data_IF_888421351936
#
_entry.id   IF_888421351936
#
_cell.length_a   1.000
_cell.length_b   1.000
_cell.length_c   1.000
_cell.angle_alpha   90.00
_cell.angle_beta   90.00
_cell.angle_gamma   90.00
#
_symmetry.space_group_name_H-M   'P 1'
#
loop_
_entity.id
_entity.type
_entity.pdbx_description
1 polymer ?
#
# COMPACT_ATOMS: atom_id res chain seq x y z
N UNK A 1 14.70 26.26 -8.22
CA UNK A 1 16.07 25.23 -8.70
C UNK A 1 16.92 25.53 -7.00
N UNK A 2 17.49 24.69 -6.91
CA UNK A 2 18.49 24.42 -5.30
C UNK A 2 19.65 24.64 -6.07
N UNK A 3 20.13 26.04 -5.48
CA UNK A 3 21.04 26.34 -5.75
C UNK A 3 22.34 25.72 -5.31
N UNK A 4 23.35 24.55 -6.05
CA UNK A 4 24.31 23.86 -5.70
C UNK A 4 25.93 24.29 -5.64
N UNK A 5 25.99 26.08 -6.40
CA UNK A 5 27.15 26.63 -6.23
C UNK A 5 27.63 27.27 -4.74
N UNK A 6 28.67 26.82 -4.04
CA UNK A 6 29.42 26.94 -2.90
C UNK A 6 29.03 25.51 -2.42
N UNK A 7 28.86 26.06 -1.06
CA UNK A 7 28.69 24.36 -0.32
C UNK A 7 27.31 23.84 -1.04
N UNK A 8 27.32 22.76 -1.97
CA UNK A 8 26.65 21.97 -2.24
C UNK A 8 25.61 20.66 -1.31
N UNK A 9 26.42 20.33 -0.08
CA UNK A 9 26.15 19.57 0.52
C UNK A 9 25.22 20.29 1.57
N UNK A 10 25.85 21.09 2.10
CA UNK A 10 24.52 22.64 2.75
C UNK A 10 23.53 22.51 2.02
N UNK A 11 23.54 22.52 0.65
CA UNK A 11 22.42 23.49 0.20
C UNK A 11 21.44 22.29 0.18
N UNK A 12 21.85 20.82 0.11
CA UNK A 12 20.77 19.73 -0.30
C UNK A 12 20.63 19.13 1.28
N UNK A 13 20.78 19.49 2.05
CA UNK A 13 20.72 19.21 3.48
C UNK A 13 19.84 20.32 3.97
N UNK A 14 20.01 21.23 3.26
CA UNK A 14 18.88 22.16 3.87
C UNK A 14 17.79 22.49 3.35
N UNK A 15 17.63 22.04 1.82
CA UNK A 15 16.98 21.31 1.21
C UNK A 15 15.95 20.23 1.38
N UNK A 16 16.38 19.46 1.85
CA UNK A 16 16.23 18.09 2.93
C UNK A 16 15.12 18.02 3.90
N UNK A 17 15.50 19.30 5.29
CA UNK A 17 15.15 20.01 6.10
C UNK A 17 13.92 20.20 5.60
N UNK A 18 13.90 21.24 4.61
CA UNK A 18 13.11 22.58 4.67
C UNK A 18 11.41 21.55 3.97
N UNK A 19 11.87 20.79 2.50
CA UNK A 19 10.93 20.10 1.85
C UNK A 19 10.28 18.57 2.60
N UNK A 20 11.32 18.40 3.72
CA UNK A 20 10.73 17.28 4.81
C UNK A 20 11.18 16.09 3.38
N UNK A 21 12.31 16.18 3.29
CA UNK A 21 12.59 14.61 2.02
C UNK A 21 13.18 13.50 2.81
N UNK A 22 13.39 13.22 4.00
CA UNK A 22 14.14 12.49 4.78
C UNK A 22 14.86 11.64 3.89
N UNK A 23 16.02 12.16 3.20
CA UNK A 23 17.29 11.73 2.76
C UNK A 23 18.23 11.06 3.68
N UNK A 24 19.12 10.08 3.31
CA UNK A 24 19.63 9.60 4.03
C UNK A 24 21.45 10.01 3.55
N UNK A 25 21.97 10.09 4.45
CA UNK A 25 23.34 10.61 4.03
C UNK A 25 24.34 10.20 2.27
N UNK A 26 23.83 8.52 2.37
CA UNK A 26 24.25 8.79 0.83
C UNK A 26 23.53 8.62 -0.36
N UNK A 27 22.57 9.00 0.21
CA UNK A 27 21.24 9.01 -0.67
C UNK A 27 21.37 10.87 -1.38
N UNK A 28 21.96 11.93 -0.52
CA UNK A 28 22.30 13.11 -0.67
C UNK A 28 23.73 12.73 -1.17
N UNK A 29 24.40 12.17 -1.14
CA UNK A 29 25.99 11.84 -1.66
C UNK A 29 25.88 11.41 -3.30
N UNK A 30 24.88 10.51 -3.41
CA UNK A 30 24.51 9.98 -4.73
C UNK A 30 23.69 11.53 -5.45
N UNK A 31 22.79 12.23 -4.85
CA UNK A 31 21.93 12.97 -6.01
C UNK A 31 23.24 14.37 -5.73
N UNK A 32 24.77 14.23 -5.03
CA UNK A 32 25.50 15.22 -5.59
C UNK A 32 26.22 15.36 -6.35
N UNK A 33 26.84 13.42 -6.76
CA UNK A 33 27.57 13.09 -7.72
C UNK A 33 27.01 13.38 -9.38
N UNK A 34 25.28 13.09 -9.00
CA UNK A 34 24.44 12.90 -10.64
C UNK A 34 24.52 14.52 -10.73
N UNK A 35 24.05 15.40 -10.07
CA UNK A 35 23.84 17.06 -10.78
C UNK A 35 25.29 17.30 -10.75
N UNK A 36 26.44 17.05 -9.72
CA UNK A 36 27.55 17.69 -10.24
C UNK A 36 27.95 16.95 -12.15
N UNK A 37 27.52 15.52 -12.17
CA UNK A 37 28.10 15.27 -13.77
C UNK A 37 26.57 15.84 -14.75
N UNK A 38 25.84 16.20 -14.55
CA UNK A 38 25.09 16.72 -15.39
C UNK A 38 25.19 18.13 -15.52
N UNK A 39 26.23 18.50 -14.52
CA UNK A 39 26.35 20.40 -14.75
C UNK A 39 25.09 21.50 -14.57
N UNK A 40 24.44 20.97 -13.78
CA UNK A 40 23.20 21.81 -13.65
C UNK A 40 22.62 21.53 -12.07
N UNK A 41 21.96 22.69 -11.72
CA UNK A 41 20.90 22.81 -10.20
C UNK A 41 19.66 21.66 -10.17
N UNK A 42 19.56 21.27 -9.03
CA UNK A 42 18.21 20.31 -9.20
C UNK A 42 17.08 21.25 -9.43
N UNK A 43 16.34 20.74 -9.82
CA UNK A 43 14.55 21.56 -9.09
C UNK A 43 14.19 20.71 -8.10
N UNK A 44 13.53 21.58 -7.33
CA UNK A 44 12.55 21.25 -6.08
C UNK A 44 11.59 19.99 -6.07
N UNK A 45 10.95 19.39 -7.53
CA UNK A 45 9.68 18.34 -7.99
C UNK A 45 10.83 17.41 -8.43
N UNK A 46 12.67 17.34 -8.82
CA UNK A 46 13.24 16.79 -8.70
C UNK A 46 13.70 15.77 -7.73
N UNK A 47 14.01 16.44 -6.68
CA UNK A 47 14.31 16.22 -5.78
C UNK A 47 13.37 15.09 -4.45
N UNK A 48 12.13 16.01 -4.92
CA UNK A 48 10.65 15.34 -3.62
C UNK A 48 10.91 13.76 -4.51
N UNK A 49 10.67 13.98 -6.17
CA UNK A 49 10.44 13.11 -7.23
C UNK A 49 11.52 11.55 -6.54
N UNK A 50 12.77 11.77 -6.42
CA UNK A 50 13.86 10.96 -6.22
C UNK A 50 13.15 10.85 -4.40
N UNK A 51 13.06 11.41 -3.63
CA UNK A 51 12.51 11.07 -2.34
C UNK A 51 11.23 10.28 -2.54
N UNK A 52 10.57 10.45 -2.93
CA UNK A 52 9.20 9.72 -2.71
C UNK A 52 9.44 8.59 -3.59
N UNK A 53 10.37 8.14 -4.73
CA UNK A 53 10.75 6.91 -5.41
C UNK A 53 11.74 6.26 -4.60
N UNK A 54 12.68 6.56 -3.41
CA UNK A 54 13.28 6.04 -2.57
C UNK A 54 13.31 6.30 -1.33
N UNK A 55 11.79 6.29 -0.98
CA UNK A 55 11.15 6.07 0.46
C UNK A 55 11.69 5.00 0.80
N UNK A 56 11.18 4.43 2.21
CA UNK A 56 10.99 2.78 2.55
C UNK A 56 9.91 2.14 2.17
N UNK A 57 8.62 3.31 1.90
CA UNK A 57 7.47 2.76 1.40
C UNK A 57 7.40 2.25 -0.19
N UNK A 58 8.36 3.33 -0.88
CA UNK A 58 8.15 2.91 -2.34
C UNK A 58 9.36 1.70 -2.75
N UNK A 59 10.24 1.62 -2.08
CA UNK A 59 11.72 0.89 -2.41
C UNK A 59 11.52 -0.64 -2.02
N UNK A 60 10.90 -0.33 -1.04
CA UNK A 60 10.79 -1.94 0.10
C UNK A 60 11.95 -2.00 0.45
N UNK A 61 13.16 -1.50 1.42
CA UNK A 61 14.49 -1.42 1.49
C UNK A 61 14.72 -2.68 2.85
N UNK A 62 13.57 -2.60 3.32
CA UNK A 62 13.80 -4.09 4.52
C UNK A 62 13.39 -5.19 4.07
N UNK A 63 12.46 -5.47 3.09
CA UNK A 63 12.12 -6.81 2.38
C UNK A 63 13.24 -7.01 1.64
N UNK A 64 14.46 -6.10 0.31
CA UNK A 64 15.10 -6.95 0.02
C UNK A 64 16.54 -6.48 0.95
N UNK A 65 16.85 -6.50 2.14
CA UNK A 65 17.90 -6.11 2.95
C UNK A 65 18.15 -7.65 3.20
N UNK A 66 19.98 -7.41 3.52
CA UNK A 66 20.57 -8.66 3.86
C UNK A 66 20.32 -8.61 5.90
N UNK A 67 20.38 -9.75 5.89
CA UNK A 67 20.25 -9.56 7.14
C UNK A 67 21.25 -10.62 7.71
N UNK A 68 22.02 -10.63 8.92
CA UNK A 68 22.60 -11.22 9.90
C UNK A 68 22.07 -10.89 11.74
N UNK A 69 21.43 -12.32 11.63
CA UNK A 69 21.00 -12.59 12.82
C UNK A 69 21.84 -13.81 13.67
N UNK A 70 22.13 -12.67 14.96
CA UNK A 70 22.37 -13.28 16.09
C UNK A 70 24.43 -13.47 15.49
N UNK A 71 24.65 -12.88 14.57
CA UNK A 71 26.50 -13.06 13.77
C UNK A 71 26.47 -13.40 12.63
N UNK A 72 25.20 -14.21 12.76
CA UNK A 72 25.22 -15.36 11.46
C UNK A 72 24.88 -14.71 10.39
N UNK A 73 25.38 -14.29 9.18
CA UNK A 73 24.78 -14.27 8.04
C UNK A 73 23.70 -14.78 7.24
N UNK A 74 22.29 -14.26 6.62
CA UNK A 74 21.28 -14.69 6.06
C UNK A 74 21.30 -15.23 4.53
N UNK A 75 21.02 -15.89 4.05
CA UNK A 75 21.57 -16.02 2.72
C UNK A 75 20.15 -15.36 1.65
N UNK A 76 19.14 -15.56 2.38
CA UNK A 76 17.77 -14.89 1.67
C UNK A 76 17.66 -13.52 2.46
N UNK A 77 16.88 -13.23 1.58
CA UNK A 77 15.74 -11.74 1.93
C UNK A 77 14.75 -11.89 2.33
N UNK A 78 14.08 -11.23 3.24
CA UNK A 78 12.59 -11.21 3.25
C UNK A 78 11.88 -11.58 2.22
N UNK A 79 11.94 -10.99 1.03
CA UNK A 79 11.03 -10.79 0.09
C UNK A 79 12.12 -11.89 -1.09
N UNK A 80 13.04 -12.51 -0.75
CA UNK A 80 13.33 -13.95 -1.32
C UNK A 80 12.69 -15.22 -0.88
N UNK A 81 12.52 -15.47 0.73
CA UNK A 81 11.71 -16.29 1.63
C UNK A 81 10.17 -16.06 0.24
N UNK A 82 9.49 -15.28 0.49
CA UNK A 82 8.34 -15.05 0.35
C UNK A 82 8.27 -15.75 -1.48
N UNK A 83 9.12 -15.26 -2.26
CA UNK A 83 9.20 -15.55 -3.53
C UNK A 83 9.41 -16.89 -3.63
N UNK A 84 10.42 -18.04 -2.38
CA UNK A 84 10.03 -19.23 -2.64
C UNK A 84 9.12 -20.07 -1.99
N UNK A 85 7.96 -19.85 -1.33
CA UNK A 85 6.87 -20.08 -1.28
C UNK A 85 5.90 -20.38 -2.66
N UNK A 86 5.98 -19.22 -4.10
CA UNK A 86 5.75 -19.26 -4.68
C UNK A 86 7.06 -20.46 -5.95
N UNK A 87 7.89 -20.11 -5.60
CA UNK A 87 8.60 -21.24 -6.35
C UNK A 87 8.66 -22.50 -6.16
N UNK A 88 8.07 -23.22 -5.02
CA UNK A 88 7.53 -24.34 -4.56
C UNK A 88 6.37 -25.06 -4.73
N UNK A 89 5.42 -23.78 -5.23
CA UNK A 89 4.06 -24.26 -5.27
C UNK A 89 3.45 -23.21 -6.42
N UNK A 90 4.02 -23.15 -7.46
CA UNK A 90 3.80 -22.23 -8.58
C UNK A 90 1.97 -22.36 -9.49
N UNK A 91 1.32 -23.47 -9.08
CA UNK A 91 0.38 -23.99 -9.86
C UNK A 91 -0.97 -23.21 -9.88
N UNK A 92 -1.05 -22.78 -11.11
CA UNK A 92 -2.11 -21.85 -11.42
C UNK A 92 -2.04 -20.44 -11.42
N UNK A 93 -0.67 -19.78 -10.91
CA UNK A 93 -0.08 -18.70 -10.77
C UNK A 93 -0.10 -18.45 -12.13
N UNK A 94 -0.73 -16.94 -12.59
CA UNK A 94 -0.87 -16.28 -14.17
C UNK A 94 0.40 -15.36 -14.45
N UNK A 95 0.44 -14.58 -12.70
CA UNK A 95 1.20 -13.43 -12.62
C UNK A 95 1.37 -13.36 -11.23
N UNK A 96 2.53 -13.04 -10.67
CA UNK A 96 3.22 -12.47 -9.85
C UNK A 96 4.49 -11.86 -9.87
N UNK A 97 4.59 -10.69 -8.85
CA UNK A 97 5.70 -10.12 -8.35
C UNK A 97 5.79 -9.13 -9.41
N UNK A 98 5.25 -9.04 -10.83
CA UNK A 98 5.66 -8.29 -11.79
C UNK A 98 4.53 -7.14 -11.99
N UNK A 99 3.63 -7.02 -11.46
CA UNK A 99 2.57 -6.27 -11.27
C UNK A 99 1.91 -5.59 -10.18
N UNK A 100 0.92 -4.91 -10.01
CA UNK A 100 0.11 -4.04 -8.50
C UNK A 100 -1.11 -5.41 -8.15
N UNK A 101 -1.13 -6.10 -8.53
CA UNK A 101 -1.99 -7.38 -8.29
C UNK A 101 -1.70 -8.83 -8.55
N UNK A 102 -1.71 -10.41 -7.99
CA UNK A 102 -1.18 -11.09 -8.12
C UNK A 102 -2.53 -11.62 -8.75
N UNK A 103 -2.19 -12.61 -9.97
CA UNK A 103 -3.29 -12.81 -11.09
C UNK A 103 -3.09 -14.65 -10.84
N UNK A 104 -4.71 -15.29 -10.57
CA UNK A 104 -4.62 -16.64 -10.62
C UNK A 104 -5.27 -17.43 -11.27
N UNK A 105 -5.29 -18.48 -11.95
CA UNK A 105 -6.39 -19.02 -12.49
C UNK A 105 -7.59 -19.41 -12.29
N UNK A 106 -8.94 -19.05 -13.15
CA UNK A 106 -9.90 -18.78 -12.43
C UNK A 106 -10.83 -20.58 -12.94
N UNK A 107 -11.81 -20.16 -13.47
CA UNK A 107 -12.58 -21.43 -13.77
C UNK A 107 -13.05 -20.79 -15.32
N UNK A 108 -13.96 -21.76 -16.24
CA UNK A 108 -14.72 -21.57 -17.26
C UNK A 108 -16.08 -21.00 -16.75
N UNK A 109 -16.55 -19.48 -17.11
CA UNK A 109 -17.46 -19.45 -16.76
C UNK A 109 -18.25 -18.56 -17.85
N UNK A 110 -19.40 -17.62 -17.71
CA UNK A 110 -19.81 -16.93 -18.44
C UNK A 110 -19.51 -15.35 -18.20
N UNK A 111 -19.09 -14.85 -18.59
CA UNK A 111 -18.86 -13.09 -18.51
C UNK A 111 -19.90 -12.95 -19.44
N UNK A 112 -20.85 -11.58 -18.45
CA UNK A 112 -21.98 -11.06 -19.19
C UNK A 112 -21.29 -9.66 -19.24
N UNK A 113 -21.16 -8.70 -21.03
CA UNK A 113 -20.68 -7.44 -20.88
C UNK A 113 -21.28 -7.14 -21.88
N UNK A 114 -21.58 -6.06 -22.45
CA UNK A 114 -22.08 -5.13 -23.67
C UNK A 114 -21.01 -5.33 -25.12
N UNK A 115 -21.86 -5.77 -26.02
CA UNK A 115 -20.76 -6.07 -27.14
C UNK A 115 -20.29 -4.45 -28.03
N UNK A 116 -18.75 -4.30 -28.08
CA UNK A 116 -18.62 -2.95 -28.72
C UNK A 116 -19.22 -2.46 -29.89
N UNK A 117 -19.44 -3.27 -30.76
CA UNK A 117 -19.83 -3.52 -31.97
C UNK A 117 -21.45 -3.02 -32.10
N UNK A 118 -21.77 -3.57 -31.42
CA UNK A 118 -23.51 -3.55 -31.47
C UNK A 118 -24.72 -2.85 -30.28
N UNK A 119 -23.95 -2.73 -29.02
CA UNK A 119 -24.08 -2.15 -27.81
C UNK A 119 -25.05 -3.15 -27.32
N UNK A 120 -25.18 -4.27 -27.53
CA UNK A 120 -26.25 -5.85 -26.66
C UNK A 120 -25.08 -6.17 -26.37
N UNK A 121 -26.33 -6.63 -24.89
CA UNK A 121 -25.17 -7.47 -24.00
C UNK A 121 -25.44 -8.47 -23.96
N UNK A 122 -24.07 -9.27 -24.16
CA UNK A 122 -24.15 -10.37 -24.39
C UNK A 122 -23.47 -11.27 -23.17
N UNK A 123 -23.69 -12.65 -23.28
CA UNK A 123 -22.98 -13.56 -22.27
C UNK A 123 -22.30 -14.59 -23.02
N UNK A 124 -21.23 -14.27 -22.95
CA UNK A 124 -19.81 -14.93 -23.55
C UNK A 124 -19.42 -16.00 -22.66
N UNK A 125 -18.92 -17.19 -22.85
CA UNK A 125 -17.98 -18.50 -21.89
C UNK A 125 -16.65 -18.22 -22.49
N UNK A 126 -15.79 -18.26 -21.38
CA UNK A 126 -14.43 -18.26 -21.17
C UNK A 126 -13.79 -18.48 -20.18
N UNK A 127 -12.68 -18.69 -20.04
CA UNK A 127 -11.56 -18.63 -18.84
C UNK A 127 -11.75 -17.05 -18.14
N UNK A 128 -12.07 -17.19 -17.18
CA UNK A 128 -12.50 -15.78 -15.85
C UNK A 128 -10.78 -16.12 -15.08
N UNK A 129 -9.56 -15.62 -15.33
CA UNK A 129 -8.66 -15.47 -13.91
C UNK A 129 -9.60 -14.52 -13.05
N UNK A 130 -8.76 -14.19 -12.00
CA UNK A 130 -8.90 -13.67 -11.04
C UNK A 130 -7.56 -13.15 -10.72
N UNK A 131 -7.85 -11.04 -10.04
CA UNK A 131 -6.63 -10.66 -9.39
C UNK A 131 -6.75 -11.06 -8.01
N UNK A 132 -5.99 -10.83 -7.59
CA UNK A 132 -5.60 -10.68 -5.49
C UNK A 132 -4.87 -9.45 -5.11
N UNK A 133 -5.59 -8.77 -4.43
CA UNK A 133 -4.31 -7.44 -3.49
C UNK A 133 -4.76 -7.01 -2.28
N UNK A 134 -3.99 -7.03 -1.46
CA UNK A 134 -4.43 -6.31 -0.12
C UNK A 134 -3.31 -5.13 0.00
N UNK A 135 -3.76 -3.95 0.51
CA UNK A 135 -3.61 -2.81 0.57
C UNK A 135 -3.10 -2.66 2.22
N UNK A 136 -2.26 -1.98 2.99
CA UNK A 136 -2.82 -1.03 4.12
C UNK A 136 -2.61 0.96 3.96
N UNK A 137 -3.45 1.68 4.97
CA UNK A 137 -3.56 2.55 4.81
C UNK A 137 -3.72 3.42 6.14
N UNK A 138 -2.87 2.98 7.27
CA UNK A 138 -2.28 2.89 8.43
C UNK A 138 -2.07 4.68 9.07
N UNK A 139 -1.08 5.04 8.31
CA UNK A 139 -0.66 6.02 9.23
C UNK A 139 -1.58 7.31 8.41
N UNK A 140 -2.08 7.49 7.71
CA UNK A 140 -3.85 8.62 7.06
C UNK A 140 -4.52 8.10 7.87
N UNK A 141 -5.41 6.93 8.10
CA UNK A 141 -6.64 6.38 8.80
C UNK A 141 -5.93 7.04 10.43
N UNK A 142 -4.61 6.72 11.03
CA UNK A 142 -4.07 7.72 12.11
C UNK A 142 -4.59 8.98 12.61
N UNK A 143 -4.77 9.71 11.37
CA UNK A 143 -4.40 11.50 11.55
C UNK A 143 -6.11 11.82 10.64
N UNK A 144 -6.90 11.03 9.84
CA UNK A 144 -8.38 11.29 9.73
C UNK A 144 -8.94 10.09 8.70
N UNK A 145 -9.62 9.38 10.10
CA UNK A 145 -10.09 8.37 9.19
C UNK A 145 -10.92 7.86 9.06
N UNK A 146 -11.65 8.99 8.45
CA UNK A 146 -12.37 8.63 7.37
C UNK A 146 -12.09 8.74 5.74
N UNK A 147 -11.15 9.33 5.53
CA UNK A 147 -10.60 9.98 4.25
C UNK A 147 -9.51 8.83 4.51
N UNK A 148 -9.02 8.43 5.22
CA UNK A 148 -7.72 7.52 4.89
C UNK A 148 -8.16 5.95 4.91
N UNK A 149 -9.48 5.69 5.40
CA UNK A 149 -10.04 4.37 5.11
C UNK A 149 -10.35 4.04 3.95
N UNK A 150 -11.13 5.46 3.69
CA UNK A 150 -11.51 5.54 2.25
C UNK A 150 -11.04 5.46 0.90
N UNK A 151 -9.80 6.05 1.00
CA UNK A 151 -8.54 6.27 0.05
C UNK A 151 -7.63 4.72 -0.16
N UNK A 152 -7.08 4.09 1.16
CA UNK A 152 -6.97 2.94 1.23
C UNK A 152 -8.27 1.74 0.34
N UNK A 153 -9.47 1.74 0.79
CA UNK A 153 -9.99 1.22 -0.52
C UNK A 153 -10.15 1.72 -1.98
N UNK A 154 -9.85 2.59 -1.84
CA UNK A 154 -9.82 3.42 -3.52
C UNK A 154 -8.44 3.04 -4.04
N UNK A 155 -7.31 3.25 -3.57
CA UNK A 155 -6.16 2.89 -3.80
C UNK A 155 -5.90 1.20 -4.23
N UNK A 156 -6.94 0.34 -3.39
CA UNK A 156 -6.58 -0.76 -3.35
C UNK A 156 -7.39 -1.21 -4.78
N UNK A 157 -8.88 -0.57 -5.19
CA UNK A 157 -9.28 -0.92 -6.11
C UNK A 157 -8.87 -0.43 -7.50
N UNK A 158 -8.01 0.78 -7.32
CA UNK A 158 -7.05 0.61 -8.95
C UNK A 158 -6.31 -0.08 -9.22
N UNK A 159 -5.48 -0.37 -8.18
CA UNK A 159 -4.40 -1.71 -8.54
C UNK A 159 -5.36 -3.02 -8.90
N UNK A 160 -6.27 -3.43 -8.60
CA UNK A 160 -7.17 -4.22 -9.11
C UNK A 160 -7.49 -3.99 -10.33
N UNK A 161 -8.22 -2.75 -10.66
CA UNK A 161 -8.26 -2.52 -11.87
C UNK A 161 -7.06 -2.40 -13.27
N UNK A 162 -5.88 -2.25 -12.98
CA UNK A 162 -5.18 -1.31 -13.32
C UNK A 162 -4.03 -2.91 -13.75
N UNK A 163 -4.20 -3.96 -13.02
CA UNK A 163 -3.39 -5.29 -13.13
C UNK A 163 -3.63 -5.16 -14.78
N UNK A 164 -2.61 -5.98 -15.46
CA UNK A 164 -2.27 -5.99 -16.89
C UNK A 164 -3.04 -5.44 -17.66
N UNK A 165 -3.84 -5.61 -18.20
CA UNK A 165 -4.43 -4.55 -19.24
C UNK A 165 -5.71 -4.25 -19.10
N UNK A 166 -6.23 -4.09 -17.82
CA UNK A 166 -7.62 -3.80 -17.50
C UNK A 166 -8.23 -5.43 -16.26
N UNK A 167 -8.21 -4.91 -15.10
CA UNK A 167 -9.46 -5.99 -14.18
C UNK A 167 -10.36 -5.23 -13.90
N UNK A 168 -11.37 -6.36 -13.93
CA UNK A 168 -12.99 -5.76 -13.23
C UNK A 168 -12.89 -5.97 -11.30
N UNK A 169 -12.74 -5.29 -10.68
CA UNK A 169 -13.15 -4.93 -9.22
C UNK A 169 -14.19 -6.06 -9.11
N UNK A 170 -14.57 -6.98 -8.23
CA UNK A 170 -15.48 -8.00 -7.91
C UNK A 170 -16.30 -7.62 -6.33
N UNK A 171 -15.19 -8.29 -5.33
CA UNK A 171 -15.60 -8.28 -4.51
C UNK A 171 -14.14 -7.64 -3.20
N UNK A 172 -14.59 -7.00 -1.96
CA UNK A 172 -13.41 -6.34 -1.11
C UNK A 172 -13.85 -7.07 -0.01
N UNK A 173 -12.89 -6.85 0.58
CA UNK A 173 -12.83 -6.92 2.21
C UNK A 173 -12.28 -5.83 2.84
N UNK A 174 -12.03 -5.45 4.23
CA UNK A 174 -11.75 -4.08 4.91
C UNK A 174 -11.64 -5.16 6.42
N UNK A 175 -10.34 -4.83 6.69
CA UNK A 175 -9.64 -4.81 8.24
C UNK A 175 -9.40 -4.05 9.07
N UNK A 176 -9.59 -3.95 10.24
CA UNK A 176 -9.18 -2.66 11.72
C UNK A 176 -8.36 -3.48 12.54
N UNK A 177 -7.01 -2.97 13.20
CA UNK A 177 -6.68 -3.25 14.32
C UNK A 177 -6.54 -1.61 14.83
N UNK A 178 -6.97 -1.78 16.53
CA UNK A 178 -6.88 -0.47 17.01
C UNK A 178 -6.24 -0.77 18.54
N UNK A 179 -6.19 -0.10 19.41
CA UNK A 179 -5.90 0.36 20.34
C UNK A 179 -7.29 -0.34 21.12
N UNK A 180 -7.47 0.03 22.51
CA UNK A 180 -9.02 0.04 23.58
C UNK A 180 -9.78 0.99 22.83
N UNK A 181 -10.96 0.77 22.78
CA UNK A 181 -11.66 1.90 22.74
C UNK A 181 -11.57 2.70 23.03
N UNK A 182 -11.95 2.48 24.58
CA UNK A 182 -12.46 3.49 25.60
C UNK A 182 -13.95 3.81 25.11
N UNK A 183 -14.83 3.67 25.19
CA UNK A 183 -16.37 3.97 24.48
C UNK A 183 -16.93 5.14 25.78
N UNK A 184 -16.96 6.31 25.42
CA UNK A 184 -17.44 7.34 26.25
C UNK A 184 -18.93 6.44 26.47
N UNK A 185 -18.73 6.62 28.38
CA UNK A 185 -20.10 5.86 28.53
C UNK A 185 -20.00 4.40 29.23
N UNK A 186 -19.24 3.76 28.26
CA UNK A 186 -18.81 2.31 28.51
C UNK A 186 -17.76 1.63 28.76
N UNK A 187 -17.17 2.35 29.81
CA UNK A 187 -15.50 1.73 30.44
C UNK A 187 -15.60 -0.03 30.41
N UNK A 188 -14.71 -0.44 29.74
CA UNK A 188 -14.54 -2.16 30.05
C UNK A 188 -13.56 -2.34 31.08
N UNK A 189 -13.98 -3.66 31.88
CA UNK A 189 -12.48 -4.12 33.09
C UNK A 189 -10.94 -3.99 32.58
N UNK A 190 -11.06 -3.88 31.40
CA UNK A 190 -9.59 -4.52 30.80
C UNK A 190 -8.78 -3.46 30.10
N UNK A 191 -9.51 -2.25 30.25
CA UNK A 191 -8.91 -0.92 29.25
C UNK A 191 -8.79 0.11 30.35
N UNK A 192 -7.58 0.06 30.77
CA UNK A 192 -6.56 1.16 31.74
C UNK A 192 -6.96 2.27 30.88
N UNK A 193 -6.58 3.75 32.03
CA UNK A 193 -6.84 4.63 31.16
C UNK A 193 -5.37 4.96 31.06
N UNK A 194 -5.11 6.10 29.96
CA UNK A 194 -3.53 6.48 29.56
C UNK A 194 -3.60 7.54 28.57
N UNK A 195 -2.47 8.70 28.54
CA UNK A 195 -2.50 9.51 28.21
C UNK A 195 -2.77 9.05 26.32
N UNK A 196 -3.61 9.85 25.69
CA UNK A 196 -3.48 9.87 24.14
C UNK A 196 -2.44 10.80 23.09
N UNK A 197 -2.30 10.68 21.94
CA UNK A 197 -1.49 11.24 21.33
C UNK A 197 -2.42 12.62 21.07
N UNK A 198 -2.24 13.99 21.14
CA UNK A 198 -3.31 14.47 20.38
C UNK A 198 -3.00 14.90 18.91
N UNK A 199 -1.92 13.97 18.64
CA UNK A 199 -2.07 14.38 16.81
C UNK A 199 -2.49 13.17 16.14
N UNK A 200 -2.71 12.11 16.55
CA UNK A 200 -3.83 10.92 16.37
C UNK A 200 -5.19 11.03 17.00
N UNK A 201 -6.29 10.59 16.39
CA UNK A 201 -7.53 10.20 16.02
C UNK A 201 -7.25 9.00 17.26
N UNK A 202 -8.32 8.73 18.22
CA UNK A 202 -8.42 7.96 19.03
C UNK A 202 -8.81 6.41 18.28
N UNK A 203 -8.50 5.24 18.85
CA UNK A 203 -9.39 3.91 18.60
C UNK A 203 -10.46 4.10 18.43
N UNK A 204 -11.41 4.51 19.45
CA UNK A 204 -12.90 5.12 18.88
C UNK A 204 -13.59 5.86 17.72
N UNK A 205 -12.55 6.93 17.95
CA UNK A 205 -12.82 8.03 16.70
C UNK A 205 -12.61 7.17 15.38
N UNK A 206 -11.34 6.37 15.16
CA UNK A 206 -10.80 5.18 14.08
C UNK A 206 -12.08 4.70 13.77
N UNK A 207 -12.59 3.83 14.94
CA UNK A 207 -13.83 2.97 14.47
C UNK A 207 -15.17 3.61 14.28
N UNK A 208 -15.10 4.83 14.73
CA UNK A 208 -16.68 5.60 14.79
C UNK A 208 -16.48 5.74 13.33
N UNK A 209 -15.31 6.41 12.63
CA UNK A 209 -15.49 7.24 11.25
C UNK A 209 -14.62 6.19 10.28
N UNK A 210 -13.87 5.79 10.47
CA UNK A 210 -12.80 4.65 9.90
C UNK A 210 -13.50 4.05 8.69
N UNK A 211 -14.41 3.29 9.36
CA UNK A 211 -15.34 1.72 8.85
C UNK A 211 -16.41 2.49 8.06
N UNK A 212 -16.80 4.07 8.09
CA UNK A 212 -17.96 4.46 7.10
C UNK A 212 -17.31 5.25 6.00
N UNK A 213 -15.63 6.02 6.61
CA UNK A 213 -15.02 5.77 5.26
C UNK A 213 -15.08 5.24 3.98
N UNK A 214 -14.29 3.71 4.30
CA UNK A 214 -14.03 2.47 3.83
C UNK A 214 -15.18 1.53 2.87
N UNK A 215 -16.63 1.88 3.77
CA UNK A 215 -17.69 1.76 3.70
C UNK A 215 -18.33 2.49 2.12
N UNK A 216 -18.11 3.90 2.53
CA UNK A 216 -18.72 5.27 1.36
C UNK A 216 -18.02 4.44 0.24
N UNK A 217 -16.84 4.42 -0.11
CA UNK A 217 -15.83 4.43 -0.94
C UNK A 217 -16.31 2.85 -1.92
N UNK A 218 -16.40 1.95 -0.89
CA UNK A 218 -16.80 0.91 -1.40
C UNK A 218 -18.31 0.79 -2.22
N UNK A 219 -19.15 1.57 -1.70
CA UNK A 219 -20.40 1.42 -1.95
C UNK A 219 -20.76 2.56 -3.01
N UNK A 220 -20.43 3.65 -3.25
CA UNK A 220 -20.13 4.88 -4.01
C UNK A 220 -19.18 4.21 -5.79
N UNK A 221 -18.45 3.77 -4.86
CA UNK A 221 -17.95 2.98 -6.51
C UNK A 221 -18.64 1.13 -7.29
N UNK A 222 -19.30 0.68 -6.26
CA UNK A 222 -19.82 -0.37 -6.68
C UNK A 222 -19.31 -1.47 -6.56
N UNK A 223 -18.89 -1.47 -5.47
CA UNK A 223 -17.73 -3.17 -4.99
C UNK A 223 -18.78 -3.62 -3.68
N UNK A 224 -19.05 -4.85 -3.89
CA UNK A 224 -19.59 -5.31 -2.31
C UNK A 224 -18.43 -5.60 -1.16
N UNK A 225 -17.98 -5.86 -0.13
CA UNK A 225 -17.38 -5.82 0.75
C UNK A 225 -17.87 -7.05 1.18
N UNK A 226 -17.62 -7.90 1.20
CA UNK A 226 -17.53 -9.33 1.71
C UNK A 226 -17.04 -9.95 3.10
N UNK A 227 -16.29 -9.47 3.34
CA UNK A 227 -15.15 -10.23 4.22
C UNK A 227 -14.06 -9.00 4.70
N UNK A 228 -13.97 -9.29 6.18
CA UNK A 228 -13.06 -8.78 7.55
C UNK A 228 -13.23 -8.72 8.52
N UNK A 229 -11.89 -8.51 9.01
CA UNK A 229 -11.59 -8.25 10.62
C UNK A 229 -11.86 -7.03 11.22
N UNK A 230 -12.40 -6.69 13.00
CA UNK A 230 -11.86 -6.39 13.42
C UNK A 230 -10.81 -6.98 15.17
N UNK A 231 -10.23 -5.91 15.42
CA UNK A 231 -9.29 -6.42 16.64
C UNK A 231 -8.82 -5.42 17.19
N UNK A 232 -9.55 -5.03 18.42
CA UNK A 232 -8.83 -4.21 19.36
C UNK A 232 -7.85 -4.91 20.37
N UNK A 233 -6.90 -4.32 20.56
CA UNK A 233 -5.44 -4.79 21.62
C UNK A 233 -4.71 -3.70 21.50
N UNK A 234 -4.69 -4.15 23.09
CA UNK A 234 -3.60 -2.82 23.89
C UNK A 234 -2.98 -3.72 24.85
N UNK A 235 -1.64 -3.40 25.65
CA UNK A 235 -0.94 -4.46 26.76
C UNK A 235 0.06 -3.44 27.15
N UNK A 236 -0.24 -3.01 28.39
CA UNK A 236 1.11 -2.54 28.94
C UNK A 236 1.79 -4.05 29.38
N UNK A 237 3.59 -3.55 28.79
CA UNK A 237 4.43 -4.59 28.89
C UNK A 237 5.11 -4.25 30.87
N UNK A 238 5.42 -5.07 30.98
CA UNK A 238 6.40 -4.86 32.35
C UNK A 238 7.12 -3.91 32.25
N UNK A 239 7.69 -3.44 31.60
CA UNK A 239 8.68 -2.14 30.86
C UNK A 239 7.89 -0.99 31.45
N UNK A 240 8.65 -0.01 32.13
CA UNK A 240 7.94 1.18 32.54
C UNK A 240 8.07 2.18 30.90
N UNK A 241 6.78 2.15 30.80
CA UNK A 241 6.29 2.96 29.62
C UNK A 241 6.30 2.48 28.28
N UNK A 242 5.99 0.90 28.08
CA UNK A 242 6.73 0.41 26.91
C UNK A 242 4.93 -0.40 26.88
N UNK A 243 4.29 -0.11 25.85
CA UNK A 243 2.94 -0.40 25.18
C UNK A 243 2.99 -0.90 23.97
N UNK A 244 2.23 -2.24 24.27
CA UNK A 244 1.89 -2.80 22.63
C UNK A 244 0.77 -2.65 22.36
N UNK A 245 0.66 -1.83 21.18
CA UNK A 245 -1.01 -1.60 20.81
C UNK A 245 -1.18 -1.31 19.63
N UNK A 246 -1.87 -0.51 19.25
CA UNK A 246 -2.47 -0.01 17.88
C UNK A 246 -2.77 1.89 17.80
N UNK A 247 -2.00 2.33 18.25
CA UNK A 247 -1.94 3.62 18.16
C UNK A 247 -2.09 4.65 17.00
N UNK A 248 -1.21 4.03 16.25
CA UNK A 248 -1.05 3.98 14.42
C UNK A 248 -2.29 2.08 14.66
N UNK A 249 -3.21 2.64 13.89
CA UNK A 249 -3.85 1.35 13.52
C UNK A 249 -3.67 0.54 12.00
N UNK A 250 -4.25 -0.70 12.25
CA UNK A 250 -4.36 -1.20 10.75
C UNK A 250 -4.89 -1.11 10.22
N UNK A 251 -5.16 -0.44 9.24
CA UNK A 251 -6.30 -0.43 8.06
C UNK A 251 -6.13 -1.07 6.94
N UNK A 252 -6.76 -1.97 6.68
CA UNK A 252 -6.39 -3.13 5.58
C UNK A 252 -7.55 -2.98 4.10
N UNK A 253 -7.06 -2.74 3.54
CA UNK A 253 -8.37 -2.91 2.54
C UNK A 253 -7.73 -3.91 1.33
N UNK A 254 -8.64 -4.58 0.79
CA UNK A 254 -8.25 -5.86 -0.25
C UNK A 254 -9.08 -6.69 -1.25
N UNK A 255 -9.14 -7.32 -2.03
CA UNK A 255 -10.23 -7.69 -2.61
C UNK A 255 -9.96 -8.73 -3.53
N UNK A 256 -10.63 -8.83 -5.03
CA UNK A 256 -10.76 -9.82 -5.91
C UNK A 256 -11.57 -9.09 -7.40
N UNK A 257 -10.46 -9.00 -8.13
CA UNK A 257 -10.94 -8.65 -9.51
C UNK A 257 -11.12 -10.11 -10.72
N UNK A 258 -11.89 -9.50 -11.27
CA UNK A 258 -11.92 -10.73 -12.48
C UNK A 258 -11.31 -9.94 -13.67
N UNK A 259 -10.13 -11.25 -14.89
CA UNK A 259 -9.80 -10.23 -16.11
C UNK A 259 -10.18 -11.73 -16.77
N UNK A 260 -10.04 -10.54 -17.79
CA UNK A 260 -9.98 -11.51 -18.75
C UNK A 260 -8.63 -12.19 -19.35
N UNK A 261 -8.51 -13.31 -19.57
CA UNK A 261 -6.99 -14.49 -19.86
C UNK A 261 -6.14 -13.56 -20.65
N UNK A 262 -6.50 -13.25 -22.13
CA UNK A 262 -5.64 -12.43 -23.08
C UNK A 262 -5.32 -11.31 -22.40
N UNK A 263 -5.52 -10.50 -21.04
CA UNK A 263 -4.89 -9.42 -20.97
C UNK A 263 -4.16 -9.69 -19.41
N UNK A 264 -4.14 -10.81 -18.84
CA UNK A 264 -2.97 -11.01 -17.46
C UNK A 264 -1.56 -10.45 -17.59
N UNK A 265 -1.03 -10.29 -18.87
CA UNK A 265 0.25 -9.80 -19.12
C UNK A 265 -0.04 -8.29 -19.67
N UNK A 266 1.01 -7.72 -19.00
CA UNK A 266 1.35 -6.27 -19.89
C UNK A 266 2.20 -6.61 -21.19
N UNK A 267 1.82 -5.33 -21.71
CA UNK A 267 2.55 -4.94 -23.08
C UNK A 267 3.60 -4.02 -22.78
N UNK A 268 4.43 -4.26 -24.07
CA UNK A 268 5.96 -3.85 -23.96
C UNK A 268 5.33 -2.11 -24.63
N UNK A 269 5.46 -0.95 -23.79
CA UNK A 269 5.85 0.56 -24.59
C UNK A 269 6.45 0.45 -25.70
N UNK A 270 6.29 0.94 -26.82
CA UNK A 270 6.73 1.18 -28.33
C UNK A 270 7.44 2.94 -27.86
N UNK A 271 8.05 3.12 -28.96
CA UNK A 271 8.57 4.57 -29.35
C UNK A 271 6.71 5.22 -29.97
N UNK A 272 6.12 6.07 -29.77
CA UNK A 272 4.89 6.94 -29.54
C UNK A 272 3.87 6.38 -29.30
N UNK A 273 4.23 5.48 -28.45
CA UNK A 273 2.57 5.74 -27.68
C UNK A 273 2.45 6.39 -27.06
N UNK A 274 0.75 7.21 -26.41
CA UNK A 274 0.29 8.26 -26.40
C UNK A 274 0.21 7.87 -24.79
#
# INVERSE_FOLDING_TARGET
>A
HIALAGDAQAALETANARLGLALAADEIAYLLENYRALGRDPTDAELMMFAQANSEHCRHKVFNARWTLDGEPRAETLFGMIRATHAAHPAHTLSAYSDNAAVIAGSRGRRFGVDARSGVWRAETCEVPYAIKVETHNHPTAIAPWPGAATGAGGEIRDEGAVGRGGKPKVGLTGFSVSHLRIPGLPRPWESARPLSPRYASAFEIMRDGPLGAAAFNNEFGRPCLAGYFRSFEQESGEFGLRRGYDKPIMLAGGIANMSAGHVQKLKLQPGDA
#
